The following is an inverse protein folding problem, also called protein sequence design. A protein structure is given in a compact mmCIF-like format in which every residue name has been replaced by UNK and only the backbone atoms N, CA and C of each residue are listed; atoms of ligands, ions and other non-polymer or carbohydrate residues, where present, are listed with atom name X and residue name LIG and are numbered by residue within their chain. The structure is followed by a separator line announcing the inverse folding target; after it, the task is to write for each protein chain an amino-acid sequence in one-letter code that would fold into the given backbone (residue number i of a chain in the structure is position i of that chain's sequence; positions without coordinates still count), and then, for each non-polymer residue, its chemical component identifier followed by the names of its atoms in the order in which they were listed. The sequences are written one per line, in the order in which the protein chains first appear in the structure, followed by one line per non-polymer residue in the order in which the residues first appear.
data_IF_626793222177
#
_entry.id   IF_626793222177
#
_cell.length_a   1.000
_cell.length_b   1.000
_cell.length_c   1.000
_cell.angle_alpha   90.00
_cell.angle_beta   90.00
_cell.angle_gamma   90.00
#
_symmetry.space_group_name_H-M   'P 1'
#
loop_
_entity.id
_entity.type
_entity.pdbx_description
1 polymer ?
#
# COMPACT_ATOMS: atom_id res chain seq x y z
N UNK A 1 18.94 16.84 15.93
CA UNK A 1 18.41 17.05 14.74
C UNK A 1 17.27 18.17 15.87
N UNK A 2 16.83 19.38 14.68
CA UNK A 2 16.03 20.25 15.25
C UNK A 2 15.09 20.90 14.19
N UNK A 3 13.44 20.82 14.33
CA UNK A 3 12.44 21.24 12.94
C UNK A 3 12.19 22.83 13.03
N UNK A 4 13.12 23.17 11.72
CA UNK A 4 12.34 24.15 11.40
C UNK A 4 10.88 25.13 11.40
N UNK A 5 10.31 23.95 10.52
CA UNK A 5 8.74 23.97 10.19
C UNK A 5 8.29 22.82 10.20
N UNK A 6 7.49 22.72 11.47
CA UNK A 6 6.37 21.28 11.65
C UNK A 6 5.55 21.11 10.23
N UNK A 7 4.84 21.95 9.65
CA UNK A 7 4.18 21.68 8.61
C UNK A 7 4.54 22.85 7.83
N UNK A 8 5.36 22.04 6.84
CA UNK A 8 6.12 22.91 5.73
C UNK A 8 4.88 22.66 4.16
N UNK A 9 4.29 21.60 4.48
CA UNK A 9 3.32 21.61 3.15
C UNK A 9 1.80 20.21 3.87
N UNK A 10 0.66 20.60 2.63
CA UNK A 10 -0.27 19.16 2.53
C UNK A 10 -0.03 19.16 1.75
N UNK A 11 -0.37 17.29 1.67
CA UNK A 11 0.15 16.58 0.32
C UNK A 11 -1.21 15.61 0.29
N UNK A 12 -2.05 15.62 -0.63
CA UNK A 12 -2.93 14.49 -1.00
C UNK A 12 -2.56 13.15 -1.09
N UNK A 13 -3.72 12.30 -0.91
CA UNK A 13 -3.67 10.69 -0.90
C UNK A 13 -2.31 10.21 -2.76
N UNK A 14 -2.86 10.97 -3.56
CA UNK A 14 -2.71 11.16 -4.27
C UNK A 14 -1.15 11.28 -4.88
N UNK A 15 -0.96 12.78 -4.41
CA UNK A 15 0.45 12.99 -4.57
C UNK A 15 1.25 11.80 -3.83
N UNK A 16 1.02 11.91 -2.43
CA UNK A 16 2.10 10.67 -1.29
C UNK A 16 1.77 9.33 -2.46
N UNK A 17 1.09 8.66 -2.85
CA UNK A 17 1.13 7.34 -3.65
C UNK A 17 1.72 7.49 -4.90
N UNK A 18 1.71 8.54 -5.78
CA UNK A 18 2.59 9.13 -6.97
C UNK A 18 4.10 9.20 -6.47
N UNK A 19 3.98 9.58 -5.37
CA UNK A 19 5.96 9.30 -5.25
C UNK A 19 6.41 8.50 -4.76
N UNK A 20 5.29 7.67 -3.73
CA UNK A 20 5.73 6.34 -3.43
C UNK A 20 6.02 5.11 -4.23
N UNK A 21 5.36 5.01 -5.36
CA UNK A 21 5.48 4.58 -6.46
C UNK A 21 6.42 4.36 -7.52
N UNK A 22 6.87 6.13 -7.57
CA UNK A 22 8.03 6.62 -8.05
C UNK A 22 9.19 6.19 -7.62
N UNK A 23 9.49 6.00 -6.14
CA UNK A 23 10.54 5.59 -5.32
C UNK A 23 10.56 3.83 -5.50
N UNK A 24 9.62 3.12 -5.32
CA UNK A 24 9.21 1.98 -5.51
C UNK A 24 10.08 1.56 -6.91
N UNK A 25 9.45 2.17 -7.71
CA UNK A 25 10.13 1.90 -9.70
C UNK A 25 11.86 2.31 -9.28
N UNK A 26 11.96 3.11 -8.85
CA UNK A 26 13.71 3.87 -8.77
C UNK A 26 14.46 2.50 -8.35
N UNK A 27 13.81 2.28 -6.80
CA UNK A 27 14.71 1.33 -6.02
C UNK A 27 14.55 -0.11 -7.20
N UNK A 28 13.63 -0.80 -7.95
CA UNK A 28 13.69 -1.96 -8.25
C UNK A 28 14.75 -1.49 -9.49
N UNK A 29 14.73 -0.76 -10.43
CA UNK A 29 15.12 -0.15 -11.59
C UNK A 29 16.91 -0.29 -10.84
N UNK A 30 17.27 0.21 -9.78
CA UNK A 30 18.58 0.11 -8.97
C UNK A 30 18.86 -1.30 -8.52
N UNK A 31 18.50 -1.74 -8.13
CA UNK A 31 18.60 -3.15 -7.34
C UNK A 31 18.77 -4.44 -8.66
N UNK A 32 18.13 -4.19 -9.98
CA UNK A 32 18.08 -4.68 -11.12
C UNK A 32 19.52 -4.39 -11.76
N UNK A 33 19.90 -3.07 -11.88
CA UNK A 33 21.32 -2.94 -12.64
C UNK A 33 22.29 -3.14 -11.65
N UNK A 34 22.35 -3.35 -10.33
CA UNK A 34 23.24 -3.93 -9.44
C UNK A 34 23.37 -5.47 -9.71
N UNK A 35 21.95 -6.23 -10.08
CA UNK A 35 22.22 -7.86 -10.08
C UNK A 35 23.27 -7.52 -10.95
N UNK A 36 22.50 -7.30 -12.52
CA UNK A 36 23.11 -7.09 -13.29
C UNK A 36 24.95 -7.28 -13.19
N UNK A 37 25.42 -5.92 -12.75
CA UNK A 37 26.92 -6.01 -12.80
C UNK A 37 27.52 -6.74 -12.15
N UNK A 38 27.01 -7.49 -10.81
CA UNK A 38 27.16 -8.53 -9.92
C UNK A 38 27.48 -9.32 -10.91
N UNK A 39 26.03 -10.02 -11.75
CA UNK A 39 26.45 -11.36 -12.09
C UNK A 39 27.67 -11.06 -13.55
N UNK A 40 27.69 -9.62 -13.54
CA UNK A 40 28.75 -9.72 -15.35
C UNK A 40 30.39 -9.25 -14.34
N UNK A 41 30.14 -9.00 -13.19
CA UNK A 41 31.84 -8.92 -12.66
C UNK A 41 32.19 -10.38 -11.96
N UNK A 42 30.96 -11.11 -11.28
CA UNK A 42 31.45 -12.54 -11.20
C UNK A 42 31.92 -13.52 -12.86
N UNK A 43 31.20 -13.05 -13.40
CA UNK A 43 31.53 -14.15 -15.02
C UNK A 43 32.47 -13.47 -14.84
N UNK A 44 33.31 -11.90 -15.32
CA UNK A 44 34.47 -11.66 -15.61
C UNK A 44 35.87 -11.85 -14.74
N UNK A 45 35.45 -13.04 -13.43
CA UNK A 45 36.27 -13.38 -12.38
C UNK A 45 36.84 -12.10 -11.66
N UNK A 46 36.49 -10.80 -11.88
CA UNK A 46 36.75 -9.60 -11.42
C UNK A 46 36.91 -9.29 -9.63
N UNK A 47 35.69 -10.25 -9.57
CA UNK A 47 35.74 -9.79 -7.73
C UNK A 47 37.02 -9.67 -7.06
N UNK A 48 37.30 -8.62 -6.18
CA UNK A 48 38.20 -8.48 -4.79
C UNK A 48 37.25 -8.37 -4.17
N UNK A 49 37.48 -9.74 -3.24
CA UNK A 49 37.03 -10.20 -1.74
C UNK A 49 37.33 -8.69 -1.48
N UNK A 50 36.33 -8.32 -0.52
CA UNK A 50 35.99 -7.00 0.48
C UNK A 50 36.26 -5.87 0.26
N UNK A 51 35.79 -5.50 -1.46
CA UNK A 51 35.14 -4.20 -2.03
C UNK A 51 33.72 -4.48 -1.47
N UNK A 52 33.30 -3.83 -0.32
CA UNK A 52 32.19 -3.22 -0.05
C UNK A 52 31.85 -1.77 -1.22
N UNK A 53 31.30 -2.11 -2.09
CA UNK A 53 31.04 -1.16 -2.87
C UNK A 53 29.65 -0.86 -2.48
N UNK A 54 29.59 0.47 -1.42
CA UNK A 54 28.60 1.31 -0.97
C UNK A 54 27.50 1.06 -1.44
N UNK A 55 26.66 -0.11 -1.31
CA UNK A 55 25.34 0.29 -1.61
C UNK A 55 24.96 0.57 -0.31
N UNK A 56 24.31 1.98 -1.12
CA UNK A 56 22.72 2.55 0.26
C UNK A 56 22.13 1.45 -0.01
N UNK A 57 21.99 0.43 0.94
CA UNK A 57 20.88 -0.21 1.05
C UNK A 57 19.65 0.58 1.59
N UNK A 58 19.01 0.43 0.88
CA UNK A 58 17.60 1.14 1.32
C UNK A 58 16.90 0.54 2.96
N UNK A 59 16.81 0.61 3.99
CA UNK A 59 16.53 0.48 4.99
C UNK A 59 15.32 -0.41 5.06
N UNK A 60 15.34 -1.27 5.60
CA UNK A 60 14.05 -2.14 5.98
C UNK A 60 12.65 -1.72 6.51
N UNK A 61 13.17 -0.78 7.08
CA UNK A 61 11.78 0.08 8.25
C UNK A 61 10.92 0.84 6.96
N UNK A 62 12.09 1.61 6.13
CA UNK A 62 11.82 2.74 5.07
C UNK A 62 11.07 1.98 4.17
N UNK A 63 11.66 0.52 3.87
CA UNK A 63 10.67 -0.07 2.80
C UNK A 63 9.47 -0.90 3.26
N UNK A 64 9.26 -1.13 4.17
CA UNK A 64 7.79 -1.91 5.14
C UNK A 64 7.14 -0.52 5.09
N UNK A 65 7.45 0.64 5.70
CA UNK A 65 6.55 1.48 5.59
C UNK A 65 6.13 2.13 4.10
N UNK A 66 6.98 2.43 3.15
CA UNK A 66 6.72 2.36 1.73
C UNK A 66 6.12 1.62 1.11
N UNK A 67 5.74 -0.09 1.56
CA UNK A 67 4.76 -1.18 0.69
C UNK A 67 3.55 -0.87 1.55
N UNK A 68 3.58 -0.94 2.70
CA UNK A 68 2.21 -0.66 3.39
C UNK A 68 1.76 0.41 2.94
N UNK A 69 2.24 1.86 2.90
CA UNK A 69 1.59 3.18 2.83
C UNK A 69 1.43 2.89 1.00
N UNK A 70 2.03 2.11 0.36
CA UNK A 70 1.04 1.94 -1.47
C UNK A 70 0.09 0.76 -1.06
N UNK A 71 0.25 0.20 -0.58
CA UNK A 71 -0.86 -1.01 -0.61
C UNK A 71 -2.09 -0.06 0.29
N UNK A 72 -2.01 0.71 1.21
CA UNK A 72 -2.78 1.40 1.86
C UNK A 72 -3.55 2.42 1.10
N UNK A 73 -3.04 2.68 0.21
CA UNK A 73 -3.59 4.10 -0.32
C UNK A 73 -4.20 3.58 -1.87
N UNK A 74 -3.01 2.44 -2.03
CA UNK A 74 -3.75 1.76 -2.92
C UNK A 74 -4.94 1.00 -3.38
N UNK A 75 -5.13 0.80 -2.28
CA UNK A 75 -6.59 -0.22 -2.10
C UNK A 75 -8.14 0.58 -2.52
N UNK A 76 -9.01 -0.64 -3.34
CA UNK A 76 -10.38 -0.09 -3.81
C UNK A 76 -10.91 0.45 -3.07
N UNK A 77 -11.24 0.62 -1.66
CA UNK A 77 -12.22 1.07 -1.07
C UNK A 77 -11.86 2.44 -0.91
N UNK A 78 -10.64 3.19 -1.55
CA UNK A 78 -10.22 4.65 -1.75
C UNK A 78 -10.44 4.79 -2.71
N UNK A 79 -10.55 6.39 -3.20
CA UNK A 79 -11.03 6.62 -4.21
C UNK A 79 -9.24 7.08 -4.87
N UNK A 80 -8.25 7.36 -3.99
CA UNK A 80 -7.23 7.72 -4.90
C UNK A 80 -6.62 6.61 -5.64
N UNK A 81 -7.01 5.68 -5.83
CA UNK A 81 -6.92 4.69 -7.24
C UNK A 81 -6.92 5.08 -8.31
N UNK A 82 -8.12 5.62 -8.32
CA UNK A 82 -8.89 6.02 -9.71
C UNK A 82 -8.93 7.11 -9.76
N UNK A 83 -8.02 7.98 -9.05
CA UNK A 83 -7.75 9.55 -8.97
C UNK A 83 -6.66 9.99 -10.49
N UNK A 84 -6.54 11.21 -10.95
CA UNK A 84 -5.92 11.58 -11.82
C UNK A 84 -5.68 12.96 -11.44
N UNK A 85 -4.43 13.33 -11.59
CA UNK A 85 -3.75 14.88 -11.34
C UNK A 85 -4.92 15.62 -12.12
N UNK A 86 -5.24 15.71 -13.18
CA UNK A 86 -5.89 16.55 -13.77
C UNK A 86 -7.07 16.64 -13.02
N UNK A 87 -7.54 15.44 -12.66
CA UNK A 87 -9.31 15.13 -11.66
C UNK A 87 -8.95 16.34 -11.04
N UNK A 88 -8.07 15.87 -9.77
CA UNK A 88 -7.63 16.71 -8.76
C UNK A 88 -7.55 18.23 -9.09
N UNK A 89 -6.91 18.72 -9.78
CA UNK A 89 -6.92 19.75 -10.35
C UNK A 89 -8.26 20.66 -10.45
N UNK A 90 -9.00 19.96 -11.59
CA UNK A 90 -10.09 20.38 -11.56
C UNK A 90 -11.36 19.78 -10.50
N UNK A 91 -10.80 19.03 -9.58
CA UNK A 91 -12.17 19.40 -7.92
C UNK A 91 -11.36 20.51 -7.09
N UNK A 92 -10.04 20.60 -7.06
CA UNK A 92 -9.76 21.66 -6.11
C UNK A 92 -10.31 23.27 -6.88
N UNK A 93 -10.58 23.32 -7.79
CA UNK A 93 -11.01 24.79 -8.69
C UNK A 93 -12.59 24.84 -8.71
N UNK A 94 -13.19 23.64 -8.83
CA UNK A 94 -14.51 23.21 -8.58
C UNK A 94 -15.47 23.73 -6.84
N UNK A 95 -13.79 23.59 -5.75
CA UNK A 95 -14.68 23.77 -4.43
C UNK A 95 -14.01 24.98 -3.78
N UNK A 96 -13.75 26.56 -4.99
CA UNK A 96 -13.00 27.74 -4.97
C UNK A 96 -14.68 28.04 -4.41
N UNK A 97 -15.80 28.54 -4.89
CA UNK A 97 -16.74 29.09 -4.73
C UNK A 97 -17.39 28.63 -3.12
N UNK A 98 -17.18 27.37 -2.55
CA UNK A 98 -17.86 27.26 -1.27
C UNK A 98 -17.06 27.62 0.18
N UNK A 99 -15.85 28.55 -0.28
CA UNK A 99 -15.57 29.07 1.21
C UNK A 99 -14.85 28.06 1.87
N UNK A 100 -14.49 26.86 1.12
CA UNK A 100 -13.66 25.85 2.20
C UNK A 100 -12.29 26.49 2.73
N UNK A 101 -12.27 25.54 3.73
CA UNK A 101 -10.83 25.69 3.85
C UNK A 101 -9.77 25.01 3.48
N UNK A 102 -8.49 25.06 3.40
CA UNK A 102 -7.39 24.13 2.44
C UNK A 102 -7.55 22.71 3.43
N UNK A 103 -7.73 22.54 4.65
CA UNK A 103 -7.98 21.59 5.46
C UNK A 103 -9.36 20.78 4.72
N UNK A 104 -10.21 21.43 4.48
CA UNK A 104 -11.54 21.09 4.07
C UNK A 104 -11.48 20.42 2.66
N UNK A 105 -11.04 21.43 2.05
CA UNK A 105 -10.83 20.88 0.25
C UNK A 105 -10.03 19.59 0.53
N UNK A 106 -8.33 19.78 1.12
CA UNK A 106 -7.95 18.38 1.19
C UNK A 106 -8.74 16.66 1.15
N UNK A 107 -9.29 17.06 2.54
CA UNK A 107 -10.30 15.89 2.87
C UNK A 107 -11.29 15.64 1.61
N UNK A 108 -11.77 16.54 1.65
CA UNK A 108 -12.79 16.07 0.25
C UNK A 108 -11.61 15.25 -0.81
N UNK A 109 -10.75 16.36 -1.51
CA UNK A 109 -10.28 15.76 -2.33
C UNK A 109 -9.27 14.12 -2.35
N UNK A 110 -9.43 13.18 -0.26
CA UNK A 110 -8.76 12.16 0.07
C UNK A 110 -9.86 11.44 -0.13
N UNK A 111 -11.12 11.65 0.58
CA UNK A 111 -11.76 11.00 0.24
C UNK A 111 -12.96 10.80 -0.42
N UNK A 112 -13.22 11.95 -1.86
CA UNK A 112 -13.98 11.83 -2.62
C UNK A 112 -15.36 11.62 -2.51
N UNK A 113 -16.77 13.02 -1.17
CA UNK A 113 -17.56 12.52 -0.73
C UNK A 113 -18.60 12.19 -1.86
N UNK A 114 -19.18 11.21 -1.75
CA UNK A 114 -20.48 11.01 -2.84
C UNK A 114 -21.57 11.26 -2.26
N UNK A 115 -21.80 11.38 -0.78
CA UNK A 115 -23.34 11.83 0.10
C UNK A 115 -23.36 12.70 1.11
N UNK A 116 -24.24 13.48 1.26
CA UNK A 116 -23.97 14.80 1.85
C UNK A 116 -23.79 13.98 3.41
N UNK A 117 -24.17 12.66 3.46
CA UNK A 117 -23.60 12.43 4.83
C UNK A 117 -22.45 12.86 5.36
N UNK A 118 -21.35 11.99 4.22
CA UNK A 118 -20.00 12.14 4.19
C UNK A 118 -19.11 13.76 4.44
N UNK A 119 -20.25 14.26 3.44
CA UNK A 119 -19.84 16.15 4.09
C UNK A 119 -19.73 16.51 5.65
N UNK A 120 -20.88 16.08 5.78
CA UNK A 120 -20.96 16.43 7.23
C UNK A 120 -19.78 15.83 8.36
N UNK A 121 -19.23 14.82 8.09
CA UNK A 121 -18.22 14.71 8.96
C UNK A 121 -16.67 15.38 8.08
N UNK A 122 -16.84 16.01 7.10
CA UNK A 122 -15.47 17.22 6.92
C UNK A 122 -15.64 18.41 7.29
N UNK A 123 -17.03 19.10 6.75
CA UNK A 123 -17.66 20.48 7.41
C UNK A 123 -18.25 20.34 8.21
N UNK A 124 -17.59 21.24 9.50
CA UNK A 124 -18.42 21.95 10.63
C UNK A 124 -19.22 22.88 10.01
N UNK A 125 -20.60 22.90 11.11
CA UNK A 125 -21.51 23.80 10.77
C UNK A 125 -21.88 24.18 9.01
N UNK A 126 -21.89 22.51 8.57
CA UNK A 126 -22.34 22.31 6.59
C UNK A 126 -23.57 23.01 6.52
N UNK A 127 -25.14 23.25 6.87
CA UNK A 127 -25.75 23.73 6.85
C UNK A 127 -26.27 25.23 6.63
N UNK A 128 -25.29 25.77 7.79
CA UNK A 128 -25.14 27.38 7.73
C UNK A 128 -24.43 27.44 7.08
N UNK A 129 -22.88 27.20 6.24
CA UNK A 129 -21.96 27.61 5.58
C UNK A 129 -22.72 27.25 4.20
N UNK A 130 -23.03 26.35 3.80
CA UNK A 130 -23.67 25.90 2.24
C UNK A 130 -25.01 26.22 1.72
N UNK A 131 -26.39 26.16 2.93
CA UNK A 131 -27.21 25.60 2.94
C UNK A 131 -27.97 24.81 1.62
N UNK A 132 -28.26 25.28 0.90
CA UNK A 132 -28.81 24.44 -0.12
C UNK A 132 -27.86 24.33 -1.53
N UNK A 133 -26.73 24.69 -1.24
CA UNK A 133 -25.30 24.24 -2.38
C UNK A 133 -25.03 22.81 -2.32
N UNK A 134 -25.17 22.34 -0.74
CA UNK A 134 -24.86 21.07 -0.90
C UNK A 134 -24.69 20.02 -1.66
N UNK A 135 -26.16 20.02 -2.17
CA UNK A 135 -25.96 19.25 -3.54
C UNK A 135 -25.57 19.29 -4.57
N UNK A 136 -25.32 20.53 -4.79
CA UNK A 136 -24.74 21.30 -6.13
C UNK A 136 -22.96 20.39 -6.02
N UNK A 137 -22.93 20.44 -4.91
CA UNK A 137 -21.08 20.31 -4.36
C UNK A 137 -21.02 18.66 -4.46
N UNK A 138 -22.01 18.14 -4.19
CA UNK A 138 -21.70 16.34 -3.99
C UNK A 138 -22.14 16.24 -5.35
N UNK A 139 -22.60 16.85 -6.39
CA UNK A 139 -23.15 16.76 -7.39
C UNK A 139 -21.71 16.27 -8.39
N UNK A 140 -20.97 17.94 -8.28
CA UNK A 140 -20.15 18.12 -8.79
C UNK A 140 -18.82 17.51 -8.61
N UNK A 141 -18.66 16.66 -7.28
CA UNK A 141 -17.61 16.12 -6.54
C UNK A 141 -17.62 14.79 -7.40
N UNK A 142 -19.17 14.05 -7.88
CA UNK A 142 -19.32 12.64 -8.51
C UNK A 142 -19.14 13.03 -9.90
N UNK A 143 -19.45 13.77 -10.50
CA UNK A 143 -19.56 14.18 -11.78
C UNK A 143 -17.44 14.43 -12.16
N UNK A 144 -17.12 15.06 -11.68
CA UNK A 144 -15.16 15.02 -11.85
C UNK A 144 -14.88 13.58 -11.32
N UNK A 145 -14.98 12.69 -10.43
CA UNK A 145 -15.08 11.65 -10.00
C UNK A 145 -14.93 10.35 -11.17
N UNK A 146 -16.20 10.96 -11.74
CA UNK A 146 -16.25 9.56 -12.40
C UNK A 146 -17.48 8.36 -11.85
N UNK A 147 -18.76 8.40 -12.82
CA UNK A 147 -19.43 7.44 -12.28
C UNK A 147 -19.31 6.21 -11.05
N UNK A 148 -19.59 5.97 -10.11
CA UNK A 148 -19.32 5.05 -9.31
C UNK A 148 -19.48 3.84 -9.56
N UNK A 149 -18.62 3.09 -9.74
CA UNK A 149 -18.56 1.60 -9.48
C UNK A 149 -19.75 0.94 -8.37
N UNK A 150 -21.08 0.51 -9.05
CA UNK A 150 -22.45 0.19 -8.00
C UNK A 150 -22.34 -0.10 -6.87
N UNK A 151 -22.24 0.57 -5.84
CA UNK A 151 -22.46 0.01 -4.50
C UNK A 151 -23.34 -1.14 -4.28
N UNK A 152 -22.94 -1.77 -3.36
CA UNK A 152 -24.24 -2.78 -3.06
C UNK A 152 -25.37 -2.15 -2.30
N UNK A 153 -26.51 -1.85 -2.67
CA UNK A 153 -27.25 -1.70 -1.29
C UNK A 153 -27.55 -2.49 -0.50
N UNK A 154 -26.92 -2.58 0.59
CA UNK A 154 -26.85 -3.65 1.83
C UNK A 154 -28.01 -3.28 2.57
N UNK A 155 -29.97 -3.56 1.67
CA UNK A 155 -30.28 -4.10 2.41
C UNK A 155 -31.12 -5.07 2.97
N UNK A 156 -31.42 -4.77 4.05
CA UNK A 156 -31.83 -5.97 4.77
C UNK A 156 -31.03 -7.35 5.67
N UNK A 157 -31.37 -7.73 6.80
CA UNK A 157 -31.22 -8.71 6.96
C UNK A 157 -31.14 -10.07 6.49
N UNK A 158 -30.67 -10.84 5.87
CA UNK A 158 -30.71 -12.32 5.84
C UNK A 158 -29.35 -13.23 6.38
N UNK A 159 -29.29 -14.19 7.60
CA UNK A 159 -28.47 -14.94 7.74
C UNK A 159 -27.93 -15.41 6.68
N UNK A 160 -26.34 -15.41 7.15
CA UNK A 160 -25.40 -16.01 6.11
C UNK A 160 -26.16 -17.95 6.27
N UNK A 161 -26.17 -18.63 5.43
CA UNK A 161 -25.54 -19.95 5.30
C UNK A 161 -24.30 -19.87 4.39
N UNK A 162 -23.21 -20.68 5.58
CA UNK A 162 -22.04 -21.27 5.47
C UNK A 162 -22.06 -22.40 3.90
N UNK A 163 -21.62 -21.23 2.78
CA UNK A 163 -21.33 -22.29 1.27
C UNK A 163 -19.49 -22.27 2.02
N UNK A 164 -19.06 -23.28 2.05
CA UNK A 164 -17.62 -23.50 1.85
C UNK A 164 -16.95 -23.37 0.58
N UNK A 165 -16.51 -22.17 -0.01
CA UNK A 165 -15.54 -21.92 -0.73
C UNK A 165 -14.31 -21.71 -0.23
N UNK A 166 -13.59 -22.56 -0.50
CA UNK A 166 -12.08 -22.74 -0.19
C UNK A 166 -11.31 -21.59 -2.00
N UNK A 167 -11.20 -20.62 -0.80
CA UNK A 167 -10.27 -19.58 -1.87
C UNK A 167 -9.25 -20.13 -1.79
N UNK A 168 -8.62 -20.91 -2.81
CA UNK A 168 -7.07 -21.66 -3.27
C UNK A 168 -6.31 -20.27 -3.28
N UNK A 169 -5.41 -19.95 -2.67
CA UNK A 169 -4.73 -19.02 -2.50
C UNK A 169 -3.26 -19.24 -3.36
N UNK A 170 -2.96 -18.99 -4.45
CA UNK A 170 -1.85 -18.69 -6.03
C UNK A 170 -1.40 -17.73 -5.43
N UNK A 171 -0.29 -18.23 -4.85
CA UNK A 171 1.33 -17.79 -4.61
C UNK A 171 1.54 -17.33 -6.15
N UNK A 172 1.68 -15.67 -6.16
CA UNK A 172 2.22 -15.02 -7.33
C UNK A 172 3.92 -15.53 -7.59
N UNK A 173 4.49 -15.94 -6.55
CA UNK A 173 5.95 -15.88 -7.05
C UNK A 173 6.28 -17.65 -7.84
N UNK A 174 4.76 -18.11 -8.32
CA UNK A 174 4.78 -19.42 -9.11
C UNK A 174 5.15 -19.17 -10.76
N UNK A 175 4.70 -17.41 -11.29
CA UNK A 175 4.34 -17.18 -12.49
C UNK A 175 5.77 -16.03 -12.97
N UNK A 176 7.24 -16.92 -13.03
CA UNK A 176 8.12 -15.59 -13.91
C UNK A 176 9.42 -15.96 -12.82
N UNK A 177 9.72 -17.51 -12.93
CA UNK A 177 11.10 -17.81 -13.17
C UNK A 177 11.50 -18.49 -14.67
N UNK A 178 11.79 -18.01 -15.34
CA UNK A 178 12.53 -18.80 -16.55
C UNK A 178 13.22 -19.59 -16.20
N UNK A 179 13.62 -20.97 -17.22
CA UNK A 179 14.65 -22.07 -17.62
C UNK A 179 16.06 -21.08 -17.03
N UNK A 180 16.68 -21.44 -16.33
CA UNK A 180 18.30 -21.73 -15.74
C UNK A 180 18.42 -23.39 -15.56
N UNK A 181 18.85 -23.89 -16.57
CA UNK A 181 18.92 -25.13 -16.06
C UNK A 181 20.36 -25.29 -15.40
N UNK A 182 20.81 -24.63 -14.70
CA UNK A 182 21.67 -24.63 -13.92
C UNK A 182 21.91 -24.43 -12.54
N UNK A 183 20.90 -24.90 -11.73
CA UNK A 183 21.12 -23.86 -10.20
C UNK A 183 20.78 -25.38 -9.44
N UNK A 184 21.99 -25.80 -9.23
CA UNK A 184 22.26 -27.18 -8.37
C UNK A 184 22.05 -26.55 -6.74
N UNK A 185 20.62 -26.59 -6.83
CA UNK A 185 20.05 -26.40 -4.93
C UNK A 185 21.05 -27.49 -4.48
N UNK A 186 21.88 -27.41 -3.45
CA UNK A 186 21.84 -28.47 -2.60
C UNK A 186 20.55 -28.65 -1.73
N UNK A 187 19.82 -29.02 -2.01
CA UNK A 187 18.16 -29.98 -1.20
C UNK A 187 19.13 -30.75 -0.09
N UNK A 188 19.89 -30.13 0.97
CA UNK A 188 19.56 -30.72 2.52
C UNK A 188 18.12 -31.67 2.84
N UNK A 189 18.20 -32.19 2.14
CA UNK A 189 16.93 -33.71 2.02
C UNK A 189 16.31 -33.18 3.78
N UNK A 190 16.13 -32.82 5.07
CA UNK A 190 15.43 -32.94 5.95
C UNK A 190 14.67 -34.49 6.00
N UNK A 191 15.43 -35.35 6.43
CA UNK A 191 14.64 -36.66 6.35
C UNK A 191 13.88 -36.95 8.16
N UNK A 192 12.26 -36.45 8.03
CA UNK A 192 11.41 -36.16 9.22
C UNK A 192 10.94 -37.79 9.19
N UNK A 193 12.22 -38.79 8.92
CA UNK A 193 11.55 -40.12 9.42
C UNK A 193 11.77 -40.05 11.26
N UNK A 194 10.75 -40.12 11.91
CA UNK A 194 10.13 -39.87 13.16
C UNK A 194 11.39 -41.19 14.08
N UNK A 195 12.26 -41.06 14.69
CA UNK A 195 12.67 -42.02 15.50
C UNK A 195 13.05 -40.99 16.59
N UNK A 196 11.72 -40.86 17.28
CA UNK A 196 11.59 -40.27 18.90
C UNK A 196 12.89 -40.78 20.27
N UNK A 197 14.05 -40.48 20.31
CA UNK A 197 14.51 -40.66 21.27
C UNK A 197 13.82 -39.93 22.51
N UNK A 198 13.60 -40.49 23.12
CA UNK A 198 12.67 -40.36 24.40
C UNK A 198 13.68 -40.26 25.45
N UNK A 199 13.94 -38.50 25.71
CA UNK A 199 14.94 -38.09 26.57
C UNK A 199 13.74 -38.79 28.05
N UNK A 200 13.82 -40.25 28.31
CA UNK A 200 13.86 -40.70 29.99
C UNK A 200 14.72 -40.83 31.06
N UNK A 201 14.18 -39.88 31.76
CA UNK A 201 15.70 -39.41 32.88
C UNK A 201 16.15 -38.27 33.03
N UNK A 202 16.00 -37.49 34.51
CA UNK A 202 16.20 -37.60 35.35
C UNK A 202 15.35 -36.02 35.89
N UNK A 203 13.90 -36.95 37.05
CA UNK A 203 12.88 -36.16 38.03
C UNK A 203 13.23 -36.85 39.23
N UNK A 204 14.54 -37.05 39.67
CA UNK A 204 14.73 -37.53 40.75
C UNK A 204 14.01 -36.12 41.98
N UNK A 205 12.62 -36.17 41.93
CA UNK A 205 12.53 -35.56 43.35
C UNK A 205 12.64 -36.28 44.92
N UNK A 206 13.84 -35.46 44.81
CA UNK A 206 14.35 -35.92 46.63
C UNK A 206 13.11 -35.55 47.60
N UNK A 207 12.39 -36.25 48.53
CA UNK A 207 11.53 -36.25 49.30
C UNK A 207 12.23 -37.18 50.27
N UNK A 208 12.98 -37.15 51.08
CA UNK A 208 12.66 -37.34 52.44
C UNK A 208 14.27 -37.18 53.47
#
# INVERSE_FOLDING_TARGET
MEVVNPRSALLSNYEVLTLLRELEADHLTRSKAMQRIKKEEEANGTLVPGHNTTVVETSENLRTVEVEAIQYLGADYLPTSGQTAEGITKMVKALEPYELTKAEKLQIVNLAPTTPVELYVIVEELEDRLGDRMDELTERIQEIQGAPAPVPQVNGIEEPKAEEGVTSWSNPAAEGFGEDEDAAYDEEMFDDAGEGAGVEGDLDVEDD
#
